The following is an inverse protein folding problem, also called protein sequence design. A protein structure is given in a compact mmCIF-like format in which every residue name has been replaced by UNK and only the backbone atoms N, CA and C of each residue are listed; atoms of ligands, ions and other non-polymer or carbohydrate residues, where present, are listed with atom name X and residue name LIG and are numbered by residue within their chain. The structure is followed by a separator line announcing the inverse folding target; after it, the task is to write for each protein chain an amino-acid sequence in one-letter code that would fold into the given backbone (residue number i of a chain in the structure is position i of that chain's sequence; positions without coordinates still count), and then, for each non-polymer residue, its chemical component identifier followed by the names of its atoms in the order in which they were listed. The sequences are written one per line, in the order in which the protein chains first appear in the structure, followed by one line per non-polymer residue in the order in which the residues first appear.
data_IF_228611803465
#
_entry.id   IF_228611803465
#
_cell.length_a   1.000
_cell.length_b   1.000
_cell.length_c   1.000
_cell.angle_alpha   90.00
_cell.angle_beta   90.00
_cell.angle_gamma   90.00
#
_symmetry.space_group_name_H-M   'P 1'
#
loop_
_entity.id
_entity.type
_entity.pdbx_description
1 polymer ?
#
# COMPACT_ATOMS: atom_id res chain seq x y z
N UNK A 1 -3.63 -4.17 -10.82
CA UNK A 1 -3.46 -2.55 -10.65
C UNK A 1 -1.49 -2.73 -9.94
N UNK A 2 -1.08 -1.30 -10.36
CA UNK A 2 -0.02 -1.37 -10.11
C UNK A 2 -0.07 -0.73 -8.28
N UNK A 3 0.07 -1.16 -7.45
CA UNK A 3 0.28 -0.98 -5.84
C UNK A 3 2.16 -0.30 -5.58
N UNK A 4 1.89 1.02 -4.68
CA UNK A 4 2.89 1.20 -3.86
C UNK A 4 2.37 0.31 -2.20
N UNK A 5 3.35 0.00 -1.95
CA UNK A 5 3.19 -0.61 -0.73
C UNK A 5 4.19 0.10 0.36
N UNK A 6 3.23 0.72 1.54
CA UNK A 6 3.79 1.19 2.44
C UNK A 6 3.79 0.31 4.08
N UNK A 7 4.20 -0.47 4.35
CA UNK A 7 4.65 -1.21 5.46
C UNK A 7 5.83 -1.69 5.94
N UNK A 8 6.12 -0.81 7.27
CA UNK A 8 7.60 -1.06 8.21
C UNK A 8 7.79 -2.46 8.39
N UNK A 9 6.58 -3.69 8.23
CA UNK A 9 7.13 -5.12 8.59
C UNK A 9 7.53 -5.82 7.40
N UNK A 10 8.93 -6.52 7.13
CA UNK A 10 8.92 -7.38 6.06
C UNK A 10 8.45 -7.73 5.69
N UNK A 11 8.28 -9.17 6.75
CA UNK A 11 6.68 -10.15 6.98
C UNK A 11 5.43 -9.61 5.96
N UNK A 12 5.27 -8.89 7.28
CA UNK A 12 4.07 -8.27 6.40
C UNK A 12 3.63 -7.94 5.02
N UNK A 13 5.28 -6.78 4.54
CA UNK A 13 4.78 -6.75 3.04
C UNK A 13 5.28 -7.98 1.92
N UNK A 14 5.94 -8.75 2.46
CA UNK A 14 6.10 -10.23 1.38
C UNK A 14 4.94 -10.57 1.43
N UNK A 15 3.96 -11.09 2.57
CA UNK A 15 2.73 -11.48 2.39
C UNK A 15 1.50 -10.91 1.56
N UNK A 16 1.38 -9.20 1.64
CA UNK A 16 0.81 -8.75 1.16
C UNK A 16 0.99 -8.63 -0.58
N UNK A 17 2.54 -8.30 -0.86
CA UNK A 17 2.69 -8.79 -2.50
C UNK A 17 2.32 -10.18 -2.77
N UNK A 18 3.01 -11.38 -2.28
CA UNK A 18 2.51 -12.63 -2.99
C UNK A 18 0.73 -12.48 -3.06
N UNK A 19 0.19 -12.57 -1.71
CA UNK A 19 -1.36 -12.08 -2.11
C UNK A 19 -1.75 -11.29 -3.34
N UNK A 20 -1.54 -10.03 -3.38
CA UNK A 20 -1.43 -9.11 -4.52
C UNK A 20 -1.42 -9.82 -5.95
N UNK A 21 -0.29 -10.61 -6.24
CA UNK A 21 0.19 -11.13 -7.05
C UNK A 21 -0.71 -12.46 -7.67
N UNK A 22 -1.01 -12.98 -6.45
CA UNK A 22 -2.25 -14.35 -6.97
C UNK A 22 -3.54 -13.65 -7.17
N UNK A 23 -3.72 -12.50 -6.74
CA UNK A 23 -5.03 -12.01 -7.58
C UNK A 23 -4.72 -11.39 -8.81
N UNK A 24 -3.51 -11.58 -9.62
CA UNK A 24 -2.94 -10.78 -10.92
C UNK A 24 -2.96 -9.13 -10.67
N UNK A 25 -2.48 -8.60 -9.55
CA UNK A 25 -1.85 -7.31 -9.49
C UNK A 25 -1.09 -7.13 -9.21
N UNK A 26 0.19 -5.94 -9.15
CA UNK A 26 1.33 -6.01 -9.28
C UNK A 26 2.03 -5.01 -8.42
N UNK A 27 2.74 -5.05 -7.57
CA UNK A 27 3.57 -4.37 -6.18
C UNK A 27 4.63 -3.67 -7.09
N UNK A 28 4.71 -2.47 -7.22
CA UNK A 28 5.72 -1.72 -8.51
C UNK A 28 7.14 -1.00 -7.48
N UNK A 29 6.68 -0.92 -6.12
CA UNK A 29 7.53 -0.59 -4.89
C UNK A 29 7.12 -1.32 -3.43
N UNK A 30 7.55 -1.23 -3.02
CA UNK A 30 7.74 -1.66 -1.32
C UNK A 30 8.78 -0.48 -0.60
N UNK A 31 7.67 0.54 0.46
CA UNK A 31 8.76 1.71 1.27
C UNK A 31 8.27 1.35 2.75
N UNK A 32 9.58 1.18 3.17
CA UNK A 32 9.66 1.01 5.11
C UNK A 32 8.86 2.08 5.80
N UNK A 33 9.18 3.58 5.61
CA UNK A 33 9.17 4.50 5.82
C UNK A 33 8.59 5.86 5.14
N UNK A 34 8.06 6.70 5.43
CA UNK A 34 7.36 7.75 4.98
C UNK A 34 8.47 8.55 3.58
N UNK A 35 9.71 8.41 4.14
CA UNK A 35 10.60 9.40 3.11
C UNK A 35 10.94 8.64 1.70
N UNK A 36 10.99 7.12 1.95
CA UNK A 36 10.85 6.20 1.32
C UNK A 36 10.01 6.05 0.48
N UNK A 37 8.78 6.07 0.76
CA UNK A 37 7.67 6.44 -0.21
C UNK A 37 7.29 7.14 -0.87
N UNK A 38 7.57 8.33 -0.02
CA UNK A 38 8.05 9.72 -1.19
C UNK A 38 9.14 9.33 -2.34
N UNK A 39 10.19 8.82 -2.14
CA UNK A 39 11.38 8.53 -3.56
C UNK A 39 10.48 7.72 -4.12
N UNK A 40 10.18 6.42 -4.01
CA UNK A 40 9.38 5.26 -4.72
C UNK A 40 8.42 5.62 -5.61
N UNK A 41 7.53 6.71 -5.32
CA UNK A 41 6.35 7.29 -5.53
C UNK A 41 7.13 8.40 -6.90
N UNK A 42 8.25 8.90 -6.40
CA UNK A 42 8.79 9.98 -7.18
C UNK A 42 9.70 9.19 -8.64
N UNK A 43 10.03 7.99 -8.40
CA UNK A 43 10.37 7.04 -9.14
C UNK A 43 9.36 6.41 -10.28
N UNK A 44 8.54 5.75 -9.74
CA UNK A 44 7.66 5.35 -10.75
C UNK A 44 6.09 5.98 -10.56
N UNK A 45 6.63 7.38 -11.45
CA UNK A 45 5.27 8.15 -11.51
C UNK A 45 4.82 7.79 -12.38
N UNK A 46 3.44 7.95 -12.39
CA UNK A 46 2.37 7.15 -13.84
C UNK A 46 2.61 6.01 -13.54
N UNK A 47 3.61 5.13 -12.98
CA UNK A 47 2.92 3.68 -12.73
C UNK A 47 2.39 3.23 -11.33
N UNK A 48 2.32 3.50 -10.41
CA UNK A 48 1.54 3.15 -9.26
C UNK A 48 0.04 4.05 -9.69
N UNK A 49 -1.26 2.97 -9.44
CA UNK A 49 -2.24 2.97 -9.35
C UNK A 49 -3.24 3.72 -8.30
N UNK A 50 -2.43 2.95 -6.88
CA UNK A 50 -3.08 2.71 -5.99
C UNK A 50 -1.87 2.67 -4.83
N UNK A 51 -1.78 2.64 -3.23
CA UNK A 51 -1.17 2.81 -2.47
C UNK A 51 -1.92 1.84 -1.61
N UNK A 52 -1.06 0.71 -0.88
CA UNK A 52 -1.60 0.51 0.19
C UNK A 52 -0.96 0.59 1.40
N UNK A 53 -1.08 1.45 3.03
CA UNK A 53 0.15 1.69 3.92
C UNK A 53 -0.59 0.80 5.18
N UNK A 54 0.16 0.29 5.97
CA UNK A 54 0.12 0.08 7.52
C UNK A 54 -0.71 1.84 7.88
N UNK A 55 -1.57 1.79 8.97
CA UNK A 55 -2.31 2.45 9.52
C UNK A 55 -0.50 3.43 10.59
N UNK A 56 0.15 3.02 10.68
CA UNK A 56 1.38 3.70 11.18
C UNK A 56 2.58 2.89 10.32
N UNK A 57 3.31 4.40 10.27
CA UNK A 57 4.57 3.76 9.58
C UNK A 57 5.57 4.56 10.34
N UNK A 58 6.38 3.72 10.74
CA UNK A 58 7.57 4.31 12.07
C UNK A 58 6.72 4.74 12.99
N UNK A 59 5.83 4.67 13.63
CA UNK A 59 5.62 4.64 14.78
C UNK A 59 4.63 6.17 14.61
N UNK A 60 4.32 6.88 13.27
CA UNK A 60 4.09 7.99 13.34
C UNK A 60 2.26 7.47 12.58
N UNK A 61 1.30 8.07 12.63
CA UNK A 61 0.27 7.97 11.81
C UNK A 61 0.07 8.37 9.98
N UNK A 62 0.31 7.46 9.14
CA UNK A 62 -0.19 7.47 7.78
C UNK A 62 -1.18 8.11 7.36
N UNK A 63 -1.72 9.18 8.17
CA UNK A 63 -2.92 10.36 7.28
C UNK A 63 -2.08 11.23 6.82
N UNK A 64 -1.23 11.79 7.16
CA UNK A 64 -0.56 12.88 6.66
C UNK A 64 0.16 12.52 5.00
N UNK A 65 0.31 11.43 4.89
CA UNK A 65 0.46 10.26 3.90
C UNK A 65 -0.54 10.03 2.95
N UNK A 66 -1.53 10.01 3.42
CA UNK A 66 -2.57 9.23 2.79
C UNK A 66 -3.30 11.06 2.17
N UNK A 67 -3.14 11.75 2.86
CA UNK A 67 -3.70 12.88 2.58
C UNK A 67 -2.79 13.84 1.29
N UNK A 68 -1.09 13.47 0.99
CA UNK A 68 -0.70 13.84 0.18
C UNK A 68 -0.72 12.72 -1.19
N UNK A 69 -0.94 11.63 -0.65
CA UNK A 69 -1.33 11.05 -2.02
C UNK A 69 -2.50 10.65 -2.53
N UNK A 70 -3.78 11.03 -1.88
CA UNK A 70 -5.00 11.73 -2.65
C UNK A 70 -4.43 12.64 -3.44
N UNK A 71 -3.95 14.01 -2.68
CA UNK A 71 -4.51 15.16 -3.47
C UNK A 71 -3.67 14.94 -4.80
N UNK A 72 -2.67 14.06 -5.12
CA UNK A 72 -2.08 13.37 -6.22
C UNK A 72 -2.83 12.10 -7.25
N UNK A 73 -4.50 12.02 -7.04
CA UNK A 73 -5.01 10.99 -7.55
C UNK A 73 -4.29 9.78 -7.27
N UNK A 74 -3.62 9.21 -6.38
CA UNK A 74 -3.43 7.89 -5.83
C UNK A 74 -4.32 7.22 -4.79
N UNK A 75 -4.94 6.90 -4.85
CA UNK A 75 -6.28 5.87 -4.03
C UNK A 75 -5.68 4.92 -3.30
N UNK A 76 -5.87 5.65 -1.77
CA UNK A 76 -5.12 4.80 -0.62
C UNK A 76 -6.00 3.87 0.01
N UNK A 77 -5.21 2.42 0.13
CA UNK A 77 -6.20 2.04 1.23
C UNK A 77 -5.51 1.35 2.84
N UNK A 78 -5.41 1.48 4.01
CA UNK A 78 -5.09 1.09 4.99
C UNK A 78 -5.01 -0.40 5.38
N UNK A 79 -4.19 -0.53 5.77
CA UNK A 79 -3.85 -2.50 5.64
C UNK A 79 -3.14 -2.42 7.38
N UNK A 80 -3.58 -2.72 8.22
CA UNK A 80 -3.37 -3.25 9.77
C UNK A 80 -3.39 -4.23 9.40
N UNK A 81 -1.53 -5.11 9.83
CA UNK A 81 -1.99 -6.88 10.12
C UNK A 81 -1.91 -6.53 11.38
N UNK A 82 -1.88 -5.86 12.46
CA UNK A 82 -2.38 -6.04 13.91
C UNK A 82 -1.38 -7.77 14.43
N UNK A 83 -2.01 -8.48 15.09
CA UNK A 83 -1.80 -10.29 15.56
C UNK A 83 -2.32 -10.71 14.04
N UNK A 84 -3.01 -10.52 12.95
CA UNK A 84 -3.53 -11.61 12.19
C UNK A 84 -2.73 -11.22 10.98
N UNK A 85 -2.38 -12.73 10.51
CA UNK A 85 -1.72 -12.50 9.01
C UNK A 85 -3.11 -11.78 7.54
N UNK A 86 -2.40 -11.16 6.83
CA UNK A 86 -3.64 -10.94 5.84
C UNK A 86 -4.03 -12.07 4.84
N UNK A 87 -5.43 -12.19 4.62
CA UNK A 87 -5.77 -12.87 3.76
C UNK A 87 -6.64 -12.75 2.87
N UNK A 88 -6.46 -13.70 0.99
CA UNK A 88 -6.88 -13.04 0.18
C UNK A 88 -7.66 -12.85 0.06
N UNK A 89 -9.25 -13.09 0.62
CA UNK A 89 -10.24 -12.55 0.79
C UNK A 89 -10.19 -10.96 1.15
N UNK A 90 -9.65 -10.85 2.27
CA UNK A 90 -9.29 -9.21 2.97
C UNK A 90 -8.54 -8.32 2.05
N UNK A 91 -7.48 -8.96 1.29
CA UNK A 91 -7.00 -8.15 0.68
C UNK A 91 -8.21 -7.54 -0.65
N UNK A 92 -8.47 -8.77 -1.61
CA UNK A 92 -9.66 -8.63 -2.96
C UNK A 92 -10.39 -7.50 -2.43
N UNK A 93 -10.86 -7.27 -0.89
CA UNK A 93 -11.96 -6.36 -0.69
C UNK A 93 -11.20 -5.20 -0.81
N UNK A 94 -10.43 -4.77 -0.02
CA UNK A 94 -9.46 -3.62 -0.38
C UNK A 94 -9.30 -3.12 -1.69
N UNK A 95 -9.18 -4.74 -2.90
CA UNK A 95 -8.89 -3.61 -3.80
C UNK A 95 -10.13 -3.07 -4.48
N UNK A 96 -11.18 -4.25 -4.41
CA UNK A 96 -12.51 -3.82 -4.76
C UNK A 96 -12.83 -1.99 -4.56
N UNK A 97 -12.59 -1.51 -3.17
CA UNK A 97 -13.01 -0.58 -2.50
C UNK A 97 -12.00 0.99 -3.16
N UNK A 98 -10.70 0.11 -3.67
CA UNK A 98 -9.90 1.25 -4.33
C UNK A 98 -10.33 1.34 -5.77
N UNK A 99 -11.14 0.79 -6.37
CA UNK A 99 -10.90 0.79 -7.99
C UNK A 99 -12.80 1.80 -8.55
N UNK A 100 -13.18 2.26 -7.17
CA UNK A 100 -14.60 2.59 -6.95
C UNK A 100 -14.50 3.95 -6.85
N UNK A 101 -13.35 4.60 -6.45
CA UNK A 101 -13.00 5.67 -6.59
C UNK A 101 -12.44 6.57 -7.69
#
# INVERSE_FOLDING_TARGET
MRFLLIEPSTVASIDLECILEDLGHTVTAVAVSKRRARQEWRRHRGAIDAAILNAEVANVSARPLIDALNRRGISCAVANAGEKPFTPARVAEMVQRLRAV
#
